data_IF_959912442005
#
_entry.id   IF_959912442005
#
_cell.length_a   1.000
_cell.length_b   1.000
_cell.length_c   1.000
_cell.angle_alpha   90.00
_cell.angle_beta   90.00
_cell.angle_gamma   90.00
#
_symmetry.space_group_name_H-M   'P 1'
#
loop_
_entity.id
_entity.type
_entity.pdbx_description
1 polymer ?
#
# COMPACT_ATOMS: atom_id res chain seq x y z
N UNK A 1 -11.92 23.89 14.56
CA UNK A 1 -11.61 22.36 14.67
C UNK A 1 -12.03 21.94 16.42
N UNK A 2 -13.09 21.58 16.70
CA UNK A 2 -13.28 22.22 17.93
C UNK A 2 -12.41 21.37 18.98
N UNK A 3 -12.39 22.04 19.93
CA UNK A 3 -11.61 21.40 21.24
C UNK A 3 -12.30 19.98 22.13
N UNK A 4 -13.10 19.63 21.23
CA UNK A 4 -13.67 18.88 22.10
C UNK A 4 -13.12 17.60 21.20
N UNK A 5 -12.93 17.62 19.97
CA UNK A 5 -12.07 16.45 19.22
C UNK A 5 -10.38 16.37 19.87
N UNK A 6 -9.85 17.79 20.07
CA UNK A 6 -8.81 17.81 20.66
C UNK A 6 -8.33 17.00 21.91
N UNK A 7 -9.73 16.91 23.04
CA UNK A 7 -9.55 16.29 24.24
C UNK A 7 -9.61 14.88 23.98
N UNK A 8 -10.33 14.51 23.36
CA UNK A 8 -10.73 12.96 22.75
C UNK A 8 -9.49 12.05 22.78
N UNK A 9 -8.71 12.94 21.40
CA UNK A 9 -7.03 12.04 21.04
C UNK A 9 -6.03 12.87 22.34
N UNK A 10 -6.49 13.22 23.20
CA UNK A 10 -5.67 13.34 24.22
C UNK A 10 -5.62 12.53 25.42
N UNK A 11 -6.95 11.89 25.35
CA UNK A 11 -7.08 11.12 26.94
C UNK A 11 -7.44 9.60 26.49
N UNK A 12 -7.32 9.59 25.08
CA UNK A 12 -7.09 8.35 24.27
C UNK A 12 -5.21 8.04 24.69
N UNK A 13 -4.87 8.88 25.12
CA UNK A 13 -3.02 8.43 25.09
C UNK A 13 -3.05 7.97 26.73
N UNK A 14 -3.98 7.93 27.35
CA UNK A 14 -3.85 7.38 28.37
C UNK A 14 -4.23 6.53 29.27
N UNK A 15 -4.76 5.20 28.04
CA UNK A 15 -5.13 4.56 28.53
C UNK A 15 -4.45 3.38 27.48
N UNK A 16 -3.46 3.75 26.63
CA UNK A 16 -2.72 2.77 25.69
C UNK A 16 -1.74 1.57 26.14
N UNK A 17 -3.14 0.89 26.57
CA UNK A 17 -2.60 -0.72 26.97
C UNK A 17 -3.58 -1.47 26.34
N UNK A 18 -2.93 -2.04 24.97
CA UNK A 18 -3.61 -3.07 24.00
C UNK A 18 -3.52 -3.12 22.66
N UNK A 19 -3.42 -1.82 22.18
CA UNK A 19 -3.64 -1.96 20.42
C UNK A 19 -2.75 -1.17 19.31
N UNK A 20 -1.32 0.01 20.44
CA UNK A 20 -0.89 0.53 19.48
C UNK A 20 0.40 -0.38 18.71
N UNK A 21 -0.25 0.01 17.20
CA UNK A 21 0.86 -1.30 16.45
C UNK A 21 2.07 -0.21 16.14
N UNK A 22 3.36 -0.63 16.52
CA UNK A 22 5.02 0.06 16.60
C UNK A 22 4.50 0.19 14.74
N UNK A 23 5.53 1.39 14.24
CA UNK A 23 5.72 2.18 13.20
C UNK A 23 6.09 0.87 12.08
N UNK A 24 7.30 -0.09 12.68
CA UNK A 24 7.48 -1.09 11.45
C UNK A 24 6.15 -2.60 11.35
N UNK A 25 5.44 -2.32 12.46
CA UNK A 25 4.28 -3.31 12.28
C UNK A 25 2.98 -2.80 11.29
N UNK A 26 3.41 -1.95 10.82
CA UNK A 26 2.46 -0.86 9.84
C UNK A 26 2.83 -0.94 8.85
N UNK A 27 4.34 -0.65 8.45
CA UNK A 27 5.28 -1.25 7.52
C UNK A 27 5.20 -2.57 6.98
N UNK A 28 5.76 -3.47 7.69
CA UNK A 28 5.54 -4.65 7.51
C UNK A 28 4.10 -5.60 6.87
N UNK A 29 3.03 -4.76 7.09
CA UNK A 29 1.49 -4.94 6.73
C UNK A 29 1.60 -4.47 5.95
N UNK A 30 1.72 -2.82 5.48
CA UNK A 30 1.59 -2.24 4.31
C UNK A 30 2.19 -3.20 2.68
N UNK A 31 3.65 -3.32 3.39
CA UNK A 31 4.15 -3.97 2.16
C UNK A 31 4.09 -5.20 1.81
N UNK A 32 3.66 -5.68 2.93
CA UNK A 32 2.71 -7.16 2.11
C UNK A 32 1.34 -7.13 1.53
N UNK A 33 0.95 -6.21 1.96
CA UNK A 33 -1.40 -6.00 0.93
C UNK A 33 -0.81 -4.86 -0.08
N UNK A 34 0.74 -4.13 -0.11
CA UNK A 34 0.52 -3.03 -1.28
C UNK A 34 0.25 -3.81 -2.53
N UNK A 35 0.69 -4.67 -2.64
CA UNK A 35 0.64 -5.01 -4.44
C UNK A 35 -0.86 -5.69 -4.67
N UNK A 36 -1.19 -6.53 -3.69
CA UNK A 36 -2.15 -7.15 -3.93
C UNK A 36 -3.54 -6.03 -4.09
N UNK A 37 -3.38 -4.97 -3.25
CA UNK A 37 -4.57 -4.36 -3.39
C UNK A 37 -4.48 -3.11 -4.70
N UNK A 38 -2.68 -3.04 -5.21
CA UNK A 38 -2.72 -2.23 -6.39
C UNK A 38 -3.30 -2.95 -7.50
N UNK A 39 -3.27 -4.20 -7.50
CA UNK A 39 -3.83 -5.37 -8.89
C UNK A 39 -4.87 -5.46 -8.87
N UNK A 40 -5.60 -5.39 -7.16
CA UNK A 40 -7.23 -5.44 -7.10
C UNK A 40 -8.17 -3.97 -7.78
N UNK A 41 -7.16 -2.50 -7.40
CA UNK A 41 -8.05 -1.79 -8.05
C UNK A 41 -8.07 -1.37 -9.36
N UNK A 42 -6.66 -2.08 -10.10
CA UNK A 42 -6.17 -2.49 -11.41
C UNK A 42 -7.81 -2.72 -11.99
N UNK A 43 -8.25 -4.33 -11.29
CA UNK A 43 -8.99 -4.79 -12.19
C UNK A 43 -10.10 -4.44 -11.74
N UNK A 44 -10.81 -3.65 -10.53
CA UNK A 44 -11.78 -2.79 -10.98
C UNK A 44 -11.87 -2.05 -11.74
N UNK A 45 -11.04 -0.77 -12.46
CA UNK A 45 -10.96 0.02 -13.13
C UNK A 45 -10.87 -1.04 -14.97
N UNK A 46 -11.26 -2.49 -14.64
CA UNK A 46 -11.29 -3.03 -15.91
C UNK A 46 -9.85 -3.29 -16.59
N UNK A 47 -8.66 -3.61 -15.89
CA UNK A 47 -7.85 -4.00 -16.22
C UNK A 47 -7.37 -5.73 -16.43
N UNK A 48 -7.00 -6.38 -17.12
CA UNK A 48 -6.54 -7.86 -16.87
C UNK A 48 -5.62 -8.04 -15.90
N UNK A 49 -6.18 -8.35 -14.51
CA UNK A 49 -4.99 -8.49 -13.69
C UNK A 49 -5.23 -9.79 -13.01
N UNK A 50 -4.56 -10.54 -12.27
CA UNK A 50 -4.65 -11.58 -11.31
C UNK A 50 -4.23 -11.87 -10.13
N UNK A 51 -4.05 -12.20 -9.20
CA UNK A 51 -3.40 -12.20 -7.57
C UNK A 51 -2.05 -12.74 -8.12
N UNK A 52 -2.05 -13.87 -8.59
CA UNK A 52 -0.49 -14.39 -9.30
C UNK A 52 0.40 -13.50 -9.66
N UNK A 53 -0.26 -12.08 -10.32
CA UNK A 53 0.33 -10.76 -10.71
C UNK A 53 1.13 -10.41 -9.26
N UNK A 54 0.41 -10.30 -7.91
CA UNK A 54 1.34 -10.21 -7.09
C UNK A 54 2.63 -10.28 -6.85
N UNK A 55 2.96 -12.00 -7.21
CA UNK A 55 3.79 -12.87 -6.83
C UNK A 55 5.12 -12.38 -7.84
N UNK A 56 4.72 -11.86 -9.42
CA UNK A 56 6.00 -11.86 -10.08
C UNK A 56 6.80 -10.20 -9.32
N UNK A 57 8.26 -10.59 -9.97
CA UNK A 57 9.31 -9.71 -9.45
C UNK A 57 8.76 -8.74 -10.39
N UNK A 58 8.78 -6.97 -9.55
CA UNK A 58 8.58 -6.02 -10.47
C UNK A 58 10.13 -5.78 -11.25
N UNK A 59 10.10 -6.02 -12.42
CA UNK A 59 11.05 -5.54 -13.18
C UNK A 59 11.54 -4.18 -12.84
N UNK A 60 13.27 -4.03 -13.12
CA UNK A 60 13.77 -3.19 -12.95
C UNK A 60 13.40 -1.85 -13.44
N UNK A 61 13.72 -0.22 -13.04
CA UNK A 61 13.58 0.31 -14.09
C UNK A 61 14.43 0.61 -15.99
N UNK A 62 15.36 -0.23 -15.14
CA UNK A 62 16.17 0.11 -16.88
C UNK A 62 15.40 -1.10 -17.73
N UNK A 63 15.15 -2.34 -17.21
CA UNK A 63 13.77 -3.01 -17.69
C UNK A 63 13.12 -2.69 -18.91
N UNK A 64 11.76 -1.58 -17.53
CA UNK A 64 11.35 -1.22 -18.25
C UNK A 64 11.47 -0.09 -19.31
N UNK A 65 12.41 0.80 -19.32
CA UNK A 65 12.60 1.67 -20.23
C UNK A 65 13.15 0.91 -21.39
N UNK A 66 14.39 -0.21 -21.45
CA UNK A 66 14.51 -0.71 -22.37
C UNK A 66 13.49 -1.54 -23.69
N UNK A 67 11.86 -1.98 -22.48
CA UNK A 67 10.64 -2.43 -22.98
C UNK A 67 9.80 -1.61 -23.98
N UNK A 68 10.33 -0.07 -23.85
CA UNK A 68 9.55 0.63 -24.67
C UNK A 68 10.37 1.68 -25.43
N UNK A 69 11.79 1.66 -25.17
CA UNK A 69 12.37 2.53 -26.23
C UNK A 69 12.64 0.95 -27.39
N UNK A 70 12.16 -0.09 -27.70
CA UNK A 70 12.01 -1.56 -27.98
C UNK A 70 10.92 -1.37 -29.06
N UNK A 71 9.26 -0.66 -28.56
CA UNK A 71 8.05 -0.64 -29.40
C UNK A 71 8.38 0.31 -30.30
N UNK A 72 7.80 0.06 -32.16
CA UNK A 72 7.82 1.29 -32.68
C UNK A 72 7.03 1.90 -32.60
N UNK A 73 6.88 3.28 -32.54
CA UNK A 73 5.50 3.79 -32.39
C UNK A 73 4.43 3.73 -33.37
#
# INVERSE_FOLDING_TARGET
MDEILRKKYRDSDSNADTSVLTFQQKQAHYDRVRRSNYLASLRIEGFETTPADAEKPLSSRMQVLEKYRQKPG
#
